data_IF_899191939941
#
_entry.id   IF_899191939941
#
_cell.length_a   1.000
_cell.length_b   1.000
_cell.length_c   1.000
_cell.angle_alpha   90.00
_cell.angle_beta   90.00
_cell.angle_gamma   90.00
#
_symmetry.space_group_name_H-M   'P 1'
#
loop_
_entity.id
_entity.type
_entity.pdbx_description
1 polymer ?
2 non-polymer ?
#
# COMPACT_ATOMS: atom_id res chain seq x y z
N UNK A 1 23.35 12.12 -12.42
CA UNK A 1 24.29 12.69 -11.38
C UNK A 1 23.54 13.39 -10.26
N UNK A 2 22.57 14.25 -10.61
CA UNK A 2 21.77 15.09 -9.67
C UNK A 2 20.28 15.01 -10.02
N UNK A 3 19.92 14.79 -11.29
CA UNK A 3 18.51 14.84 -11.77
C UNK A 3 17.63 13.68 -11.26
N UNK A 4 18.20 12.66 -10.58
CA UNK A 4 17.49 11.41 -10.19
C UNK A 4 16.58 11.66 -9.00
N UNK A 5 17.03 12.44 -8.01
CA UNK A 5 16.28 12.75 -6.78
C UNK A 5 15.98 11.49 -5.99
N UNK A 6 14.93 11.53 -5.17
CA UNK A 6 14.53 10.42 -4.26
C UNK A 6 13.49 9.54 -4.97
N UNK A 7 13.79 8.24 -5.10
CA UNK A 7 12.95 7.20 -5.74
C UNK A 7 12.70 6.04 -4.78
N UNK A 8 11.73 6.21 -3.87
CA UNK A 8 11.14 5.17 -2.99
C UNK A 8 10.42 4.12 -3.85
N UNK A 9 10.37 2.87 -3.40
CA UNK A 9 9.55 1.80 -4.03
C UNK A 9 8.43 1.38 -3.05
N UNK A 10 7.17 1.41 -3.52
CA UNK A 10 5.98 1.10 -2.71
C UNK A 10 5.05 0.18 -3.49
N UNK A 11 4.59 -0.89 -2.83
CA UNK A 11 3.58 -1.86 -3.33
C UNK A 11 2.53 -2.03 -2.23
N UNK A 12 1.23 -2.03 -2.57
CA UNK A 12 0.11 -2.13 -1.58
C UNK A 12 -0.79 -3.27 -2.01
N UNK A 13 -1.02 -4.24 -1.13
CA UNK A 13 -1.82 -5.45 -1.41
C UNK A 13 -3.07 -5.47 -0.54
N UNK A 14 -4.24 -5.57 -1.17
CA UNK A 14 -5.53 -6.02 -0.57
C UNK A 14 -5.53 -7.54 -0.61
N UNK A 15 -4.99 -8.20 0.40
CA UNK A 15 -4.76 -9.67 0.34
C UNK A 15 -6.13 -10.37 0.32
N UNK A 16 -7.13 -9.78 0.99
CA UNK A 16 -8.53 -10.25 1.19
C UNK A 16 -9.39 -10.03 -0.06
N UNK A 17 -8.89 -9.32 -1.06
CA UNK A 17 -9.60 -9.13 -2.36
C UNK A 17 -8.76 -9.69 -3.51
N UNK A 18 -7.51 -10.06 -3.23
CA UNK A 18 -6.58 -10.59 -4.25
C UNK A 18 -6.21 -9.51 -5.23
N UNK A 19 -6.04 -8.27 -4.75
CA UNK A 19 -5.61 -7.08 -5.55
C UNK A 19 -4.22 -6.56 -5.11
N UNK A 20 -3.27 -6.54 -6.05
CA UNK A 20 -1.92 -5.95 -5.88
C UNK A 20 -1.92 -4.56 -6.54
N UNK A 21 -1.59 -3.52 -5.78
CA UNK A 21 -1.35 -2.14 -6.28
C UNK A 21 0.16 -1.92 -6.39
N UNK A 22 0.73 -2.20 -7.57
CA UNK A 22 2.20 -2.28 -7.82
C UNK A 22 2.76 -0.90 -8.19
N UNK A 23 3.81 -0.44 -7.50
CA UNK A 23 4.58 0.78 -7.85
C UNK A 23 3.71 2.02 -7.73
N UNK A 24 3.07 2.20 -6.57
CA UNK A 24 2.38 3.44 -6.15
C UNK A 24 3.39 4.53 -5.72
N UNK A 25 4.69 4.27 -5.85
CA UNK A 25 5.69 5.27 -5.42
C UNK A 25 5.72 6.42 -6.45
N UNK A 26 5.63 7.67 -5.97
CA UNK A 26 6.03 8.86 -6.73
C UNK A 26 7.27 8.52 -7.58
N UNK A 27 7.27 8.85 -8.87
CA UNK A 27 8.46 8.59 -9.73
C UNK A 27 9.67 9.30 -9.15
N UNK A 28 9.47 10.43 -8.46
CA UNK A 28 10.55 11.24 -7.84
C UNK A 28 9.96 12.09 -6.74
N UNK A 29 10.53 12.02 -5.54
CA UNK A 29 10.09 12.79 -4.36
C UNK A 29 10.08 11.92 -3.12
N UNK A 30 10.42 12.56 -1.99
CA UNK A 30 10.55 11.93 -0.66
C UNK A 30 9.16 11.96 -0.01
N UNK A 31 8.28 11.10 -0.50
CA UNK A 31 6.86 10.95 -0.04
C UNK A 31 6.26 9.68 -0.63
N UNK A 32 5.33 9.09 0.12
CA UNK A 32 4.60 7.89 -0.35
C UNK A 32 3.18 7.92 0.24
N UNK A 33 2.25 7.37 -0.56
CA UNK A 33 0.82 7.37 -0.24
C UNK A 33 -0.01 6.89 -1.38
N UNK A 34 -1.31 6.73 -1.11
CA UNK A 34 -2.31 6.16 -2.03
C UNK A 34 -3.69 6.39 -1.42
N UNK A 35 -4.63 6.90 -2.23
CA UNK A 35 -6.07 6.98 -1.89
C UNK A 35 -6.78 5.81 -2.56
N UNK A 36 -7.21 4.81 -1.77
CA UNK A 36 -8.04 3.70 -2.30
C UNK A 36 -9.51 3.98 -1.97
N UNK A 37 -10.35 4.09 -3.00
CA UNK A 37 -11.82 4.32 -2.84
C UNK A 37 -12.50 2.97 -2.99
N UNK A 38 -13.36 2.63 -2.03
CA UNK A 38 -13.98 1.28 -1.94
C UNK A 38 -15.51 1.38 -2.08
N UNK A 39 -16.07 0.68 -3.08
CA UNK A 39 -17.53 0.56 -3.28
C UNK A 39 -17.98 -0.76 -2.61
N UNK A 40 -18.81 -0.68 -1.55
CA UNK A 40 -19.10 -1.80 -0.62
C UNK A 40 -20.52 -1.71 -0.04
N UNK A 41 -21.31 -2.78 -0.19
CA UNK A 41 -22.79 -2.81 0.09
C UNK A 41 -23.09 -3.58 1.38
N UNK A 42 -22.08 -4.19 1.99
CA UNK A 42 -22.25 -5.13 3.13
C UNK A 42 -20.95 -5.17 3.92
N UNK A 43 -20.96 -5.79 5.10
CA UNK A 43 -19.79 -5.86 5.99
C UNK A 43 -18.76 -6.80 5.39
N UNK A 44 -17.50 -6.36 5.38
CA UNK A 44 -16.34 -7.23 5.06
C UNK A 44 -15.06 -6.65 5.68
N UNK A 45 -14.18 -7.55 6.09
CA UNK A 45 -12.83 -7.25 6.63
C UNK A 45 -11.89 -7.08 5.45
N UNK A 46 -11.14 -5.98 5.44
CA UNK A 46 -10.08 -5.70 4.44
C UNK A 46 -8.72 -5.80 5.16
N UNK A 47 -7.88 -6.70 4.65
CA UNK A 47 -6.50 -6.91 5.14
C UNK A 47 -5.55 -6.22 4.14
N UNK A 48 -4.79 -5.26 4.65
CA UNK A 48 -3.75 -4.50 3.91
C UNK A 48 -2.35 -4.93 4.35
N UNK A 49 -1.51 -5.23 3.35
CA UNK A 49 -0.04 -5.35 3.47
C UNK A 49 0.58 -4.26 2.57
N UNK A 50 1.35 -3.37 3.18
CA UNK A 50 2.11 -2.29 2.50
C UNK A 50 3.58 -2.67 2.55
N UNK A 51 4.26 -2.72 1.39
CA UNK A 51 5.71 -3.01 1.30
C UNK A 51 6.44 -1.75 0.81
N UNK A 52 7.31 -1.23 1.67
CA UNK A 52 8.11 -0.01 1.43
C UNK A 52 9.56 -0.44 1.24
N UNK A 53 10.14 -0.10 0.10
CA UNK A 53 11.60 -0.26 -0.14
C UNK A 53 12.14 1.15 -0.28
N UNK A 54 12.53 1.80 0.84
CA UNK A 54 12.81 3.25 0.80
C UNK A 54 14.08 3.48 -0.01
N UNK A 55 14.21 4.64 -0.65
CA UNK A 55 15.49 5.12 -1.26
C UNK A 55 16.61 5.10 -0.20
N UNK A 56 17.86 4.97 -0.62
CA UNK A 56 19.07 4.80 0.25
C UNK A 56 19.53 6.13 0.83
N UNK A 57 18.66 6.79 1.58
CA UNK A 57 18.88 8.01 2.42
C UNK A 57 18.74 7.51 3.85
N UNK A 58 19.18 8.27 4.83
CA UNK A 58 19.14 7.76 6.22
C UNK A 58 18.25 8.65 7.10
N UNK A 59 16.97 8.65 6.76
CA UNK A 59 15.86 9.35 7.45
C UNK A 59 14.60 8.97 6.70
N UNK A 60 14.09 7.78 6.97
CA UNK A 60 12.87 7.24 6.30
C UNK A 60 11.61 7.75 7.00
N UNK A 61 10.80 8.51 6.28
CA UNK A 61 9.50 9.01 6.76
C UNK A 61 8.63 7.80 7.08
N UNK A 62 7.92 7.81 8.23
CA UNK A 62 6.97 6.77 8.53
C UNK A 62 5.75 6.96 7.61
N UNK A 63 5.08 5.85 7.34
CA UNK A 63 3.80 5.83 6.59
C UNK A 63 2.65 5.67 7.60
N UNK A 64 1.57 6.41 7.37
CA UNK A 64 0.34 6.43 8.20
C UNK A 64 -0.87 6.00 7.34
N UNK A 65 -1.93 5.58 8.01
CA UNK A 65 -3.20 5.18 7.35
C UNK A 65 -4.37 5.91 8.01
N UNK A 66 -5.24 6.50 7.18
CA UNK A 66 -6.58 6.97 7.63
C UNK A 66 -7.65 6.15 6.88
N UNK A 67 -8.74 5.80 7.59
CA UNK A 67 -9.97 5.19 7.01
C UNK A 67 -11.18 6.09 7.32
N UNK A 68 -11.82 6.57 6.26
CA UNK A 68 -12.87 7.64 6.32
C UNK A 68 -12.35 8.69 7.31
N UNK A 69 -11.17 9.24 7.00
CA UNK A 69 -10.52 10.33 7.75
C UNK A 69 -10.37 9.98 9.25
N UNK A 70 -10.26 8.69 9.60
CA UNK A 70 -9.95 8.21 10.98
C UNK A 70 -8.62 7.46 10.96
N UNK A 71 -7.66 7.89 11.77
CA UNK A 71 -6.31 7.27 11.81
C UNK A 71 -6.48 5.83 12.29
N UNK A 72 -5.80 4.90 11.62
CA UNK A 72 -5.70 3.46 11.97
C UNK A 72 -4.22 3.09 12.05
N UNK A 73 -3.80 2.51 13.18
CA UNK A 73 -2.45 1.98 13.44
C UNK A 73 -2.06 0.93 12.39
N UNK A 74 -0.92 1.11 11.77
CA UNK A 74 -0.25 0.07 10.97
C UNK A 74 0.66 -0.76 11.87
N UNK A 75 0.51 -2.07 11.88
CA UNK A 75 1.50 -3.01 12.47
C UNK A 75 2.72 -2.98 11.54
N UNK A 76 3.91 -2.87 12.10
CA UNK A 76 5.19 -3.20 11.43
C UNK A 76 5.45 -4.70 11.63
N UNK A 77 5.33 -5.48 10.56
CA UNK A 77 5.52 -6.96 10.58
C UNK A 77 7.00 -7.29 10.39
N UNK A 78 7.70 -6.45 9.65
CA UNK A 78 9.05 -6.77 9.12
C UNK A 78 9.77 -5.46 8.85
N UNK A 79 11.02 -5.40 9.29
CA UNK A 79 11.95 -4.31 8.94
C UNK A 79 13.36 -4.87 8.86
N UNK A 80 14.07 -4.54 7.78
CA UNK A 80 15.53 -4.78 7.69
C UNK A 80 16.17 -3.59 6.95
N UNK A 81 17.38 -3.74 6.44
CA UNK A 81 18.12 -2.62 5.80
C UNK A 81 17.43 -2.26 4.48
N UNK A 82 16.71 -3.20 3.87
CA UNK A 82 16.09 -3.05 2.52
C UNK A 82 14.66 -2.49 2.64
N UNK A 83 13.80 -3.12 3.43
CA UNK A 83 12.33 -2.88 3.29
C UNK A 83 11.62 -2.94 4.63
N UNK A 84 10.49 -2.26 4.70
CA UNK A 84 9.53 -2.34 5.81
C UNK A 84 8.23 -2.93 5.23
N UNK A 85 7.65 -3.91 5.92
CA UNK A 85 6.30 -4.47 5.62
C UNK A 85 5.39 -4.12 6.80
N UNK A 86 4.34 -3.36 6.52
CA UNK A 86 3.24 -3.05 7.46
C UNK A 86 1.97 -3.81 7.08
N UNK A 87 1.04 -3.86 8.02
CA UNK A 87 -0.26 -4.55 7.83
C UNK A 87 -1.31 -3.83 8.66
N UNK A 88 -2.56 -3.92 8.23
CA UNK A 88 -3.75 -3.56 9.01
C UNK A 88 -4.92 -4.42 8.54
N UNK A 89 -5.82 -4.76 9.43
CA UNK A 89 -7.16 -5.28 9.04
C UNK A 89 -8.18 -4.29 9.56
N UNK A 90 -9.16 -3.93 8.73
CA UNK A 90 -10.33 -3.11 9.21
C UNK A 90 -11.63 -3.59 8.56
N UNK A 91 -12.70 -3.33 9.30
CA UNK A 91 -14.08 -3.73 8.94
C UNK A 91 -14.73 -2.47 8.35
N UNK A 92 -15.36 -2.59 7.18
CA UNK A 92 -16.16 -1.48 6.58
C UNK A 92 -17.54 -2.03 6.21
N UNK A 93 -18.57 -1.17 6.25
CA UNK A 93 -19.99 -1.53 6.05
C UNK A 93 -20.65 -0.61 5.02
N UNK A 94 -19.86 0.25 4.36
CA UNK A 94 -20.34 1.17 3.29
C UNK A 94 -19.14 1.89 2.65
N UNK A 95 -19.42 2.61 1.56
CA UNK A 95 -18.44 3.20 0.61
C UNK A 95 -17.41 4.03 1.38
N UNK A 96 -16.14 3.64 1.27
CA UNK A 96 -15.07 4.06 2.21
C UNK A 96 -13.91 4.67 1.42
N UNK A 97 -13.12 5.49 2.11
CA UNK A 97 -11.87 6.08 1.57
C UNK A 97 -10.73 5.65 2.48
N UNK A 98 -9.77 4.90 1.93
CA UNK A 98 -8.47 4.57 2.59
C UNK A 98 -7.40 5.56 2.09
N UNK A 99 -6.75 6.24 3.04
CA UNK A 99 -5.61 7.17 2.79
C UNK A 99 -4.34 6.63 3.44
N UNK A 100 -3.38 6.24 2.61
CA UNK A 100 -1.98 6.02 3.05
C UNK A 100 -1.18 7.29 2.72
N UNK A 101 -0.53 7.89 3.71
CA UNK A 101 0.32 9.09 3.52
C UNK A 101 1.55 9.03 4.42
N UNK A 102 2.60 9.72 3.97
CA UNK A 102 3.79 10.07 4.76
C UNK A 102 3.76 11.57 5.09
N UNK A 103 2.89 12.32 4.41
CA UNK A 103 2.89 13.82 4.41
C UNK A 103 1.45 14.34 4.30
N UNK A 104 1.26 15.61 4.67
CA UNK A 104 -0.03 16.36 4.64
C UNK A 104 0.01 17.47 3.58
N UNK A 105 1.22 17.85 3.11
CA UNK A 105 1.42 18.87 2.05
C UNK A 105 0.60 18.48 0.82
N UNK A 106 -0.41 19.30 0.49
CA UNK A 106 -1.21 19.20 -0.77
C UNK A 106 -0.28 18.99 -1.97
N UNK A 107 0.90 19.61 -1.95
CA UNK A 107 1.89 19.56 -3.06
C UNK A 107 2.50 18.16 -3.16
N UNK A 108 2.42 17.36 -2.10
CA UNK A 108 2.78 15.90 -2.10
C UNK A 108 1.51 15.07 -2.39
N UNK A 109 0.40 15.26 -1.67
CA UNK A 109 -0.76 14.32 -1.64
C UNK A 109 -1.46 14.31 -3.01
N UNK A 110 -1.67 15.48 -3.60
CA UNK A 110 -2.21 15.65 -4.97
C UNK A 110 -1.43 14.80 -5.99
N UNK A 111 -0.27 14.25 -5.62
CA UNK A 111 0.59 13.47 -6.55
C UNK A 111 0.50 11.98 -6.25
N UNK A 112 -0.04 11.58 -5.09
CA UNK A 112 -0.32 10.15 -4.76
C UNK A 112 -1.33 9.59 -5.77
N UNK A 113 -1.30 8.27 -6.06
CA UNK A 113 -2.31 7.64 -6.91
C UNK A 113 -3.69 7.58 -6.24
N UNK A 114 -4.74 7.65 -7.04
CA UNK A 114 -6.15 7.47 -6.64
C UNK A 114 -6.69 6.23 -7.36
N UNK A 115 -7.03 5.20 -6.56
CA UNK A 115 -7.41 3.82 -6.98
C UNK A 115 -8.84 3.57 -6.54
N UNK A 116 -9.62 2.92 -7.41
CA UNK A 116 -11.04 2.57 -7.18
C UNK A 116 -11.14 1.04 -7.13
N UNK A 117 -11.61 0.48 -6.00
CA UNK A 117 -11.95 -0.96 -5.88
C UNK A 117 -13.45 -1.12 -5.66
N UNK A 118 -14.12 -1.82 -6.58
CA UNK A 118 -15.57 -2.12 -6.57
C UNK A 118 -15.79 -3.58 -6.17
N UNK A 119 -16.10 -3.84 -4.89
CA UNK A 119 -16.24 -5.21 -4.33
C UNK A 119 -17.49 -5.85 -4.93
N UNK A 120 -18.62 -5.14 -4.86
CA UNK A 120 -19.93 -5.50 -5.48
C UNK A 120 -19.70 -6.25 -6.79
N UNK A 121 -19.07 -5.57 -7.76
CA UNK A 121 -19.00 -5.94 -9.19
C UNK A 121 -17.63 -6.53 -9.55
N UNK A 122 -16.68 -6.58 -8.61
CA UNK A 122 -15.30 -7.07 -8.88
C UNK A 122 -14.71 -6.25 -10.03
N UNK A 123 -14.76 -4.93 -9.90
CA UNK A 123 -14.07 -3.94 -10.80
C UNK A 123 -13.02 -3.19 -9.99
N UNK A 124 -11.88 -2.87 -10.61
CA UNK A 124 -10.89 -1.89 -10.09
C UNK A 124 -10.50 -0.95 -11.23
N UNK A 125 -9.92 0.20 -10.89
CA UNK A 125 -9.31 1.13 -11.86
C UNK A 125 -8.34 2.10 -11.15
N UNK A 126 -7.39 2.61 -11.93
CA UNK A 126 -6.62 3.83 -11.60
C UNK A 126 -7.45 5.04 -12.05
N UNK A 127 -8.22 5.66 -11.15
CA UNK A 127 -8.88 6.96 -11.42
C UNK A 127 -7.82 8.01 -11.77
N UNK A 128 -6.76 8.16 -10.96
CA UNK A 128 -5.67 9.10 -11.25
C UNK A 128 -4.32 8.52 -10.83
N UNK A 129 -3.45 8.27 -11.81
CA UNK A 129 -2.07 7.74 -11.62
C UNK A 129 -1.16 8.72 -10.86
N UNK A 130 -1.58 9.96 -10.63
CA UNK A 130 -0.76 10.99 -9.96
C UNK A 130 0.58 11.10 -10.66
N UNK A 131 1.69 11.28 -9.92
CA UNK A 131 3.06 11.36 -10.52
C UNK A 131 3.74 9.99 -10.37
N UNK A 132 3.04 8.94 -10.80
CA UNK A 132 3.41 7.50 -10.69
C UNK A 132 3.04 6.75 -11.97
N UNK A 133 3.77 5.66 -12.24
CA UNK A 133 3.43 4.61 -13.23
C UNK A 133 2.91 3.40 -12.45
N UNK A 134 1.88 3.62 -11.63
CA UNK A 134 1.15 2.59 -10.86
C UNK A 134 0.43 1.67 -11.85
N UNK A 135 0.24 0.39 -11.48
CA UNK A 135 -0.60 -0.62 -12.18
C UNK A 135 -1.11 -1.67 -11.19
N UNK A 136 -2.07 -2.49 -11.63
CA UNK A 136 -2.85 -3.39 -10.74
C UNK A 136 -2.88 -4.79 -11.35
N UNK A 137 -2.85 -5.82 -10.51
CA UNK A 137 -3.04 -7.23 -10.92
C UNK A 137 -4.05 -7.87 -9.95
N UNK A 138 -4.92 -8.76 -10.46
CA UNK A 138 -5.79 -9.64 -9.64
C UNK A 138 -5.97 -11.00 -10.31
N UNK A 139 -5.69 -12.14 -9.63
CA UNK A 139 -5.24 -12.15 -8.25
C UNK A 139 -3.80 -11.65 -8.07
N UNK A 140 -3.36 -11.58 -6.81
CA UNK A 140 -1.95 -11.27 -6.46
C UNK A 140 -1.07 -12.44 -6.94
N UNK A 141 0.09 -12.15 -7.50
CA UNK A 141 1.07 -13.14 -8.01
C UNK A 141 1.81 -13.79 -6.84
N UNK A 142 1.94 -15.12 -6.79
CA UNK A 142 2.54 -15.83 -5.63
C UNK A 142 3.98 -15.33 -5.42
N UNK A 143 4.69 -14.96 -6.48
CA UNK A 143 6.10 -14.51 -6.35
C UNK A 143 6.16 -13.07 -5.82
N UNK A 144 5.02 -12.45 -5.50
CA UNK A 144 4.94 -11.14 -4.81
C UNK A 144 4.54 -11.33 -3.33
N UNK A 145 4.09 -12.53 -2.94
CA UNK A 145 3.52 -12.82 -1.60
C UNK A 145 4.65 -13.10 -0.60
N UNK A 146 5.53 -12.12 -0.38
CA UNK A 146 6.80 -12.26 0.38
C UNK A 146 6.59 -11.94 1.86
N UNK A 147 5.91 -12.82 2.62
CA UNK A 147 5.70 -12.67 4.09
C UNK A 147 5.49 -14.04 4.75
N UNK A 151 10.36 -22.85 3.38
CA UNK A 151 9.47 -23.29 4.48
C UNK A 151 8.47 -24.32 3.93
N UNK A 152 8.86 -25.60 3.84
CA UNK A 152 7.95 -26.72 3.41
C UNK A 152 8.66 -28.09 3.47
N UNK A 153 9.47 -28.37 4.50
CA UNK A 153 10.48 -29.44 4.45
C UNK A 153 10.56 -30.37 5.66
N UNK A 154 9.59 -30.36 6.58
CA UNK A 154 9.52 -31.22 7.81
C UNK A 154 10.27 -30.57 8.98
N UNK A 155 9.83 -30.88 10.20
CA UNK A 155 10.27 -30.22 11.47
C UNK A 155 11.61 -30.80 11.96
N UNK A 156 12.25 -30.12 12.93
CA UNK A 156 13.51 -30.60 13.58
C UNK A 156 13.55 -30.17 15.06
N UNK A 157 14.00 -31.11 15.92
CA UNK A 157 13.94 -31.05 17.41
C UNK A 157 14.98 -30.05 17.93
N UNK A 158 14.54 -28.83 18.26
CA UNK A 158 15.42 -27.83 18.91
C UNK A 158 15.24 -27.96 20.42
N UNK A 159 15.76 -29.07 20.96
CA UNK A 159 15.82 -29.48 22.39
C UNK A 159 14.39 -29.64 22.92
X LIG B 1 21.33 13.25 -11.94
#
# INVERSE_FOLDING_TARGET
GSHMGVQHKLDIFLVSEGIAIKEANLLKGDSYGCTIKIKLDKEKTFKFVIVLEPEWIDEIKPIYMKVNDESVELELDYKDAIKRIYSAEVVLSSDSVINLFSDVDVSYTSEYPTIKVNTIKKYYSVQNRGMTYVHIESPINTKDKSWFVEKNGWYEDRTHS
NI NI
#
